data_IF_633967589897
#
_entry.id   IF_633967589897
#
_cell.length_a   1.000
_cell.length_b   1.000
_cell.length_c   1.000
_cell.angle_alpha   90.00
_cell.angle_beta   90.00
_cell.angle_gamma   90.00
#
_symmetry.space_group_name_H-M   'P 1'
#
loop_
_entity.id
_entity.type
_entity.pdbx_description
1 polymer ?
#
# COMPACT_ATOMS: atom_id res chain seq x y z
N UNK A 1 -2.58 11.92 -15.97
CA UNK A 1 -3.88 10.90 -14.98
C UNK A 1 -4.12 10.34 -13.71
N UNK A 2 -4.82 10.66 -13.25
CA UNK A 2 -5.02 10.05 -11.74
C UNK A 2 -5.42 8.45 -11.72
N UNK A 3 -4.26 7.77 -11.27
CA UNK A 3 -4.60 6.56 -10.84
C UNK A 3 -5.32 6.42 -9.41
N UNK A 4 -6.65 4.86 -9.66
CA UNK A 4 -7.05 4.89 -9.03
C UNK A 4 -6.61 4.14 -7.71
N UNK A 5 -6.76 3.74 -6.87
CA UNK A 5 -6.50 2.78 -5.50
C UNK A 5 -6.13 1.29 -6.69
N UNK A 6 -7.68 1.49 -7.29
CA UNK A 6 -8.03 0.03 -8.08
C UNK A 6 -7.09 -0.40 -9.34
N UNK A 7 -6.12 0.02 -10.00
CA UNK A 7 -5.13 0.60 -10.54
C UNK A 7 -3.66 0.03 -10.03
N UNK A 8 -3.97 -0.10 -9.06
CA UNK A 8 -2.40 -0.25 -8.31
C UNK A 8 -1.91 -1.70 -8.18
N UNK A 9 -2.76 -2.77 -8.19
CA UNK A 9 -2.41 -3.91 -8.10
C UNK A 9 -2.77 -4.81 -6.70
N UNK A 10 -3.83 -4.32 -6.01
CA UNK A 10 -3.97 -4.48 -4.61
C UNK A 10 -5.13 -5.57 -4.58
N UNK A 11 -5.42 -6.11 -3.71
CA UNK A 11 -6.68 -7.12 -3.48
C UNK A 11 -7.75 -6.48 -3.36
N UNK A 12 -8.38 -6.92 -4.04
CA UNK A 12 -10.07 -6.03 -3.77
C UNK A 12 -10.76 -5.88 -2.34
N UNK A 13 -10.39 -6.40 -1.65
CA UNK A 13 -10.89 -6.00 -0.13
C UNK A 13 -10.11 -4.96 0.09
N UNK A 14 -8.75 -4.72 0.04
CA UNK A 14 -8.19 -3.63 0.52
C UNK A 14 -8.07 -2.42 -0.36
N UNK A 15 -8.58 -2.27 -1.87
CA UNK A 15 -9.04 -1.55 -2.45
C UNK A 15 -10.69 -0.78 -1.86
N UNK A 16 -11.63 -1.62 -1.48
CA UNK A 16 -12.29 -1.51 -1.08
C UNK A 16 -12.58 -0.88 0.20
N UNK A 17 -11.55 -1.41 1.38
CA UNK A 17 -11.16 -0.65 2.69
C UNK A 17 -10.98 0.49 2.57
N UNK A 18 -9.91 0.77 1.65
CA UNK A 18 -9.57 2.19 1.90
C UNK A 18 -10.98 3.76 1.22
N UNK A 19 -11.02 3.07 0.24
CA UNK A 19 -12.23 3.71 -0.49
C UNK A 19 -13.56 3.77 0.22
N UNK A 20 -13.85 2.79 1.27
CA UNK A 20 -14.78 3.46 2.64
C UNK A 20 -14.26 4.06 3.59
N UNK A 21 -12.69 3.74 4.25
CA UNK A 21 -12.25 5.28 4.67
C UNK A 21 -12.34 6.74 3.81
N UNK A 22 -12.70 6.85 2.93
CA UNK A 22 -12.38 8.08 1.88
C UNK A 22 -11.12 8.30 1.21
N UNK A 23 -10.21 7.45 1.19
CA UNK A 23 -9.13 7.58 0.28
C UNK A 23 -9.69 7.04 -1.40
N UNK A 24 -9.96 8.20 -1.78
CA UNK A 24 -10.50 8.05 -2.97
C UNK A 24 -9.10 8.54 -4.58
N UNK A 25 -8.49 9.14 -3.69
CA UNK A 25 -6.70 8.99 -5.35
C UNK A 25 -5.90 8.83 -3.86
N UNK A 26 -5.01 7.87 -4.67
CA UNK A 26 -3.45 7.68 -4.42
C UNK A 26 -2.46 9.05 -4.29
N UNK A 27 -1.95 9.20 -3.08
CA UNK A 27 -0.78 10.38 -3.05
C UNK A 27 0.00 9.80 -4.25
N UNK A 28 1.46 10.89 -4.32
CA UNK A 28 2.45 10.61 -5.45
C UNK A 28 3.00 9.50 -4.80
N UNK A 29 3.25 9.53 -3.38
CA UNK A 29 3.96 8.73 -2.71
C UNK A 29 3.92 7.34 -2.94
N UNK A 30 2.39 7.20 -2.65
CA UNK A 30 1.43 5.50 -2.90
C UNK A 30 1.13 5.18 -4.04
N UNK A 31 0.99 5.84 -5.06
CA UNK A 31 1.49 5.40 -6.82
C UNK A 31 2.47 4.82 -7.45
N UNK A 32 3.52 5.71 -6.48
CA UNK A 32 4.98 5.40 -7.00
C UNK A 32 5.51 4.13 -6.44
N UNK A 33 5.57 3.58 -5.14
CA UNK A 33 5.64 3.05 -4.19
C UNK A 33 5.05 1.42 -4.14
N UNK A 34 3.43 1.16 -4.51
CA UNK A 34 3.13 0.11 -4.26
C UNK A 34 2.82 -0.28 -5.39
N UNK A 35 2.50 -0.01 -6.25
CA UNK A 35 3.23 -1.08 -7.64
C UNK A 35 4.75 -1.62 -7.59
N UNK A 36 5.72 -1.06 -7.45
CA UNK A 36 6.81 -1.61 -6.93
C UNK A 36 7.17 -2.50 -5.64
N UNK A 37 6.43 -2.15 -4.38
CA UNK A 37 6.61 -3.15 -3.76
C UNK A 37 5.92 -4.51 -3.58
N UNK A 38 4.82 -4.10 -4.58
CA UNK A 38 4.01 -5.73 -4.98
C UNK A 38 4.66 -6.64 -5.64
N UNK A 39 5.61 -6.08 -6.42
CA UNK A 39 7.07 -6.80 -6.97
C UNK A 39 7.76 -7.65 -6.18
N UNK A 40 7.86 -7.16 -5.05
CA UNK A 40 9.20 -7.23 -4.36
C UNK A 40 10.22 -7.12 -3.97
N UNK A 41 10.41 -6.05 -4.83
CA UNK A 41 11.50 -5.15 -4.44
C UNK A 41 11.59 -4.23 -3.31
N UNK A 42 12.92 -4.20 -3.09
CA UNK A 42 13.23 -3.16 -2.12
C UNK A 42 13.30 -1.70 -2.83
N UNK A 43 12.73 -0.49 -1.30
CA UNK A 43 12.27 0.39 -2.05
C UNK A 43 12.84 1.37 -0.96
N UNK A 44 13.48 2.70 -1.83
CA UNK A 44 13.71 3.86 -1.01
C UNK A 44 12.42 4.75 -1.29
N UNK A 45 11.86 5.55 -0.34
CA UNK A 45 10.63 6.61 -0.44
C UNK A 45 11.13 7.56 0.05
N UNK A 46 11.33 8.80 -0.31
CA UNK A 46 11.21 9.82 0.10
C UNK A 46 10.10 10.85 0.00
N UNK A 47 8.92 11.54 0.87
CA UNK A 47 8.36 12.44 1.07
C UNK A 47 8.18 12.89 2.16
N UNK A 48 7.88 14.45 2.18
CA UNK A 48 7.65 14.85 3.30
C UNK A 48 6.50 14.22 4.53
N UNK A 49 6.01 14.63 5.65
CA UNK A 49 5.41 14.26 6.80
C UNK A 49 3.95 14.44 6.29
N UNK A 50 2.75 13.75 6.24
CA UNK A 50 1.59 14.32 5.96
C UNK A 50 1.25 13.78 4.42
N UNK A 51 2.18 13.14 3.96
CA UNK A 51 1.93 12.63 2.58
C UNK A 51 1.64 11.32 2.10
N UNK A 52 1.25 10.80 3.58
CA UNK A 52 0.45 9.08 3.15
C UNK A 52 1.62 7.89 2.68
N UNK A 53 2.93 8.53 3.47
CA UNK A 53 3.82 7.05 3.46
C UNK A 53 3.59 5.61 4.11
N UNK A 54 2.61 6.07 5.55
CA UNK A 54 2.17 4.83 5.98
C UNK A 54 1.37 4.42 4.99
N UNK A 55 0.53 4.55 4.49
CA UNK A 55 -0.24 3.96 3.27
C UNK A 55 0.84 2.98 2.57
N UNK A 56 1.21 4.17 1.68
CA UNK A 56 2.15 3.61 0.63
C UNK A 56 3.20 1.90 1.10
N UNK A 57 3.22 1.63 2.36
CA UNK A 57 4.30 0.66 2.75
C UNK A 57 3.10 -0.01 3.67
N UNK A 58 1.85 0.08 3.94
CA UNK A 58 1.12 -0.75 4.63
C UNK A 58 0.49 -1.32 3.88
N UNK A 59 -0.24 -0.98 2.62
CA UNK A 59 -0.92 -1.65 1.71
C UNK A 59 -0.52 -2.87 1.15
N UNK A 60 0.83 -2.65 0.76
CA UNK A 60 1.63 -4.02 0.30
C UNK A 60 1.94 -4.42 1.14
N UNK A 61 2.25 -4.52 2.15
CA UNK A 61 2.46 -5.47 3.15
C UNK A 61 1.14 -6.02 3.95
N UNK A 62 0.15 -5.64 3.79
CA UNK A 62 -1.22 -5.99 4.07
C UNK A 62 -1.59 -7.02 3.16
N UNK A 63 -1.44 -6.32 1.90
CA UNK A 63 -1.79 -7.37 0.61
C UNK A 63 -1.05 -8.72 0.66
N UNK A 64 0.15 -9.02 1.15
CA UNK A 64 0.72 -10.15 1.46
C UNK A 64 0.62 -10.88 2.16
N UNK A 65 0.26 -10.26 3.70
CA UNK A 65 0.26 -11.16 4.59
C UNK A 65 -1.01 -12.56 4.22
N UNK A 66 -0.54 -13.57 4.38
CA UNK A 66 -1.61 -14.53 4.49
C UNK A 66 -1.77 -14.99 5.81
N UNK A 67 -3.60 -15.15 5.84
CA UNK A 67 -4.29 -15.56 6.54
C UNK A 67 -4.07 -16.72 7.75
N UNK A 68 -4.09 -16.99 8.75
CA UNK A 68 -4.12 -17.94 9.16
C UNK A 68 -2.85 -18.79 9.91
N UNK A 69 -1.82 -17.79 8.97
CA UNK A 69 0.10 -17.65 9.50
C UNK A 69 -0.33 -17.31 11.30
N UNK A 70 0.38 -18.27 11.91
CA UNK A 70 0.41 -17.90 13.03
C UNK A 70 2.21 -17.35 13.44
N UNK A 71 3.17 -17.21 12.60
CA UNK A 71 4.78 -16.36 12.75
C UNK A 71 4.17 -15.00 12.29
N UNK A 72 5.19 -14.05 12.50
CA UNK A 72 5.14 -12.76 12.27
C UNK A 72 5.71 -13.11 11.00
N UNK A 73 4.82 -11.97 10.50
CA UNK A 73 4.79 -11.96 8.82
C UNK A 73 5.81 -10.63 8.22
N UNK A 74 5.65 -9.84 9.14
CA UNK A 74 6.02 -8.19 8.62
C UNK A 74 6.66 -7.35 9.91
N UNK A 75 7.49 -6.42 9.63
CA UNK A 75 8.11 -5.80 11.17
C UNK A 75 8.08 -4.13 10.31
N UNK A 76 7.70 -3.21 11.00
CA UNK A 76 7.80 -2.07 11.10
C UNK A 76 8.32 -1.40 12.40
N UNK A 77 9.70 -0.67 11.81
CA UNK A 77 10.60 -0.05 12.93
C UNK A 77 10.07 1.58 13.30
#
# INVERSE_FOLDING_TARGET
MTTAFSHLGLHPELVQAVEALGFTTPTPIQSAMIPVMLEGHDVIGQAQTGTGKTAAFALPILHRLEPGGRAVQSLVL
#
